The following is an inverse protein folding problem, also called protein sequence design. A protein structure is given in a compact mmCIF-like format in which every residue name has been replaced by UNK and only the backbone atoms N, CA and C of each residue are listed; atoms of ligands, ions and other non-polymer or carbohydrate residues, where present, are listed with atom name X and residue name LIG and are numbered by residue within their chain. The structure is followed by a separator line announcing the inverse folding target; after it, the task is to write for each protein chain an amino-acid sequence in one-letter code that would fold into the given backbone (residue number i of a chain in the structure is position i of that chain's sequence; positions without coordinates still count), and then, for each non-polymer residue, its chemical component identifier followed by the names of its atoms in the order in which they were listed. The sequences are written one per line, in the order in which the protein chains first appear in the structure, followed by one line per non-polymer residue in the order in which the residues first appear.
data_IF_002200239413
#
_entry.id   IF_002200239413
#
_cell.length_a   1.000
_cell.length_b   1.000
_cell.length_c   1.000
_cell.angle_alpha   90.00
_cell.angle_beta   90.00
_cell.angle_gamma   90.00
#
_symmetry.space_group_name_H-M   'P 1'
#
loop_
_entity.id
_entity.type
_entity.pdbx_description
1 polymer ?
#
# COMPACT_ATOMS: atom_id res chain seq x y z
N UNK A 1 -4.85 3.08 14.31
CA UNK A 1 -5.09 4.28 13.85
C UNK A 1 -5.17 3.60 11.87
N UNK A 2 -6.65 3.94 11.55
CA UNK A 2 -6.30 3.74 10.14
C UNK A 2 -6.58 4.99 8.95
N UNK A 3 -5.68 4.79 7.75
CA UNK A 3 -5.23 5.79 7.72
C UNK A 3 -6.48 6.67 6.92
N UNK A 4 -6.68 8.01 7.12
CA UNK A 4 -7.77 9.04 7.14
C UNK A 4 -8.43 9.43 5.67
N UNK A 5 -6.69 9.79 4.87
CA UNK A 5 -6.65 9.76 3.94
C UNK A 5 -6.04 9.50 2.74
N UNK A 6 -5.83 9.28 1.89
CA UNK A 6 -4.61 9.00 0.92
C UNK A 6 -3.48 10.28 0.26
N UNK A 7 -4.00 11.51 0.84
CA UNK A 7 -3.22 12.31 0.17
C UNK A 7 -1.71 12.45 0.58
N UNK A 8 -1.41 11.69 1.86
CA UNK A 8 -0.36 11.81 2.35
C UNK A 8 0.57 10.37 1.94
N UNK A 9 0.17 9.47 1.52
CA UNK A 9 0.13 7.68 1.15
C UNK A 9 1.93 8.28 0.59
N UNK A 10 2.47 7.62 1.24
CA UNK A 10 3.90 7.37 0.56
C UNK A 10 4.43 6.01 -0.20
N UNK A 11 4.48 5.35 0.86
CA UNK A 11 4.63 3.97 0.30
C UNK A 11 3.43 3.05 1.22
N UNK A 12 3.11 1.60 0.96
CA UNK A 12 2.91 0.55 0.78
C UNK A 12 3.82 -0.51 0.99
N UNK A 13 3.73 -1.43 2.22
CA UNK A 13 4.67 -2.26 2.96
C UNK A 13 3.48 -3.41 3.53
N UNK A 14 3.81 -4.87 2.50
CA UNK A 14 2.90 -5.89 2.57
C UNK A 14 3.56 -7.00 3.04
N UNK A 15 3.13 -7.65 4.13
CA UNK A 15 3.93 -9.47 4.52
C UNK A 15 2.80 -9.69 4.03
N UNK A 16 2.71 -11.16 2.76
CA UNK A 16 1.55 -11.45 2.01
C UNK A 16 1.38 -12.88 3.48
N UNK A 17 2.38 -13.14 4.07
CA UNK A 17 1.88 -14.38 5.05
C UNK A 17 2.72 -14.19 6.17
N UNK A 18 1.68 -13.11 6.99
CA UNK A 18 2.19 -12.97 8.00
C UNK A 18 1.92 -13.76 9.54
N UNK A 19 2.82 -14.21 10.62
CA UNK A 19 2.90 -15.14 11.02
C UNK A 19 1.81 -14.86 12.56
N UNK A 20 1.86 -13.77 12.59
CA UNK A 20 1.25 -13.07 13.53
C UNK A 20 1.88 -12.72 14.69
N UNK A 21 3.38 -12.50 14.21
CA UNK A 21 4.25 -11.54 15.34
C UNK A 21 5.26 -11.37 14.36
N UNK A 22 6.09 -11.08 13.66
CA UNK A 22 7.32 -10.50 13.09
C UNK A 22 6.63 -10.30 11.39
N UNK A 23 6.63 -9.30 11.40
CA UNK A 23 6.54 -8.31 10.13
C UNK A 23 7.61 -8.72 9.18
N UNK A 24 7.60 -9.48 8.04
CA UNK A 24 8.09 -9.92 7.12
C UNK A 24 8.23 -9.43 5.57
N UNK A 25 8.71 -8.15 5.54
CA UNK A 25 8.08 -7.13 4.33
C UNK A 25 8.39 -8.31 3.04
N UNK A 26 7.05 -8.73 2.04
CA UNK A 26 7.59 -9.64 1.26
C UNK A 26 7.43 -8.87 -0.48
N UNK A 27 6.56 -7.32 -0.01
CA UNK A 27 6.00 -6.56 -1.48
C UNK A 27 6.69 -5.28 -0.59
N UNK A 28 6.51 -4.21 -1.52
CA UNK A 28 6.55 -2.84 -1.56
C UNK A 28 5.94 -2.01 -2.49
N UNK A 29 5.23 -1.05 -2.45
CA UNK A 29 4.64 -0.23 -3.18
C UNK A 29 4.87 1.42 -3.02
N UNK A 30 5.95 1.99 -4.16
CA UNK A 30 5.39 3.57 -4.11
C UNK A 30 3.80 3.75 -3.80
N UNK A 31 3.67 5.23 -3.71
CA UNK A 31 1.99 5.40 -3.69
C UNK A 31 1.50 5.81 -5.54
N UNK A 32 2.82 6.22 -6.13
CA UNK A 32 2.65 6.21 -7.64
C UNK A 32 2.20 4.53 -8.20
N UNK A 33 3.09 3.74 -7.66
CA UNK A 33 2.65 2.54 -7.93
C UNK A 33 1.32 1.73 -7.82
N UNK A 34 0.22 2.46 -7.01
CA UNK A 34 -0.69 2.61 -6.65
C UNK A 34 -2.16 3.34 -7.28
N UNK A 35 -1.36 3.99 -8.03
CA UNK A 35 -2.34 4.68 -8.70
C UNK A 35 -2.58 4.73 -10.16
N UNK A 36 -1.82 3.93 -10.99
CA UNK A 36 -1.27 3.04 -12.20
C UNK A 36 -1.17 1.74 -11.73
N UNK A 37 -2.27 0.64 -12.35
CA UNK A 37 -1.79 -0.78 -12.38
C UNK A 37 -0.55 -1.23 -13.33
N UNK A 38 -0.25 -0.03 -14.14
CA UNK A 38 0.79 -0.28 -15.11
C UNK A 38 2.00 0.83 -14.17
N UNK A 39 3.47 0.27 -14.50
CA UNK A 39 4.69 1.60 -14.21
C UNK A 39 4.58 2.06 -15.52
N UNK A 40 4.06 3.58 -15.24
CA UNK A 40 4.14 4.85 -16.11
C UNK A 40 5.37 5.05 -16.39
N UNK A 41 6.12 4.92 -17.18
CA UNK A 41 7.59 5.37 -17.25
C UNK A 41 8.03 6.45 -17.84
N UNK A 42 6.47 7.75 -17.09
CA UNK A 42 6.32 8.86 -17.12
C UNK A 42 6.47 9.16 -15.71
N UNK A 43 8.05 10.18 -15.73
CA UNK A 43 7.91 10.94 -13.94
C UNK A 43 6.89 11.86 -13.68
N UNK A 44 5.85 11.32 -13.05
CA UNK A 44 4.63 12.37 -12.65
C UNK A 44 5.38 13.14 -11.64
N UNK A 45 5.14 14.31 -11.21
CA UNK A 45 5.05 15.03 -10.69
C UNK A 45 4.78 15.03 -8.95
N UNK A 46 5.20 15.08 -7.65
CA UNK A 46 4.75 14.97 -6.47
C UNK A 46 3.10 15.71 -6.83
N UNK A 47 2.99 17.51 -7.07
CA UNK A 47 1.79 17.50 -7.03
C UNK A 47 0.69 16.37 -8.09
N UNK A 48 1.10 16.14 -9.30
CA UNK A 48 0.64 15.23 -10.25
C UNK A 48 -0.33 14.24 -8.93
N UNK A 49 0.60 13.32 -8.43
CA UNK A 49 0.86 12.04 -7.58
C UNK A 49 -0.56 12.55 -6.72
N UNK A 50 -0.10 13.63 -5.91
CA UNK A 50 -1.08 13.87 -4.68
C UNK A 50 -2.61 14.07 -5.26
N UNK A 51 -2.93 15.12 -6.56
CA UNK A 51 -4.19 15.31 -6.94
C UNK A 51 -4.80 13.98 -7.31
N UNK A 52 -4.08 12.91 -7.65
CA UNK A 52 -4.86 11.57 -8.13
C UNK A 52 -5.22 10.66 -7.04
N UNK A 53 -4.03 10.82 -5.57
CA UNK A 53 -4.26 10.31 -4.87
C UNK A 53 -5.62 10.60 -3.89
N UNK A 54 -5.53 12.09 -4.15
CA UNK A 54 -7.11 13.18 -3.35
C UNK A 54 -7.93 12.73 -3.97
N UNK A 55 -8.00 12.20 -5.17
CA UNK A 55 -9.67 11.63 -6.31
C UNK A 55 -9.79 10.37 -5.94
N UNK A 56 -8.95 9.76 -5.38
CA UNK A 56 -9.23 8.13 -5.04
C UNK A 56 -9.99 8.06 -3.67
N UNK A 57 -11.28 6.95 -3.97
CA UNK A 57 -11.85 6.82 -2.73
C UNK A 57 -11.12 5.29 -1.90
N UNK A 58 -10.69 4.83 -2.61
CA UNK A 58 -10.58 3.22 -2.69
C UNK A 58 -8.87 2.98 -3.71
N UNK A 59 -8.33 1.90 -3.11
CA UNK A 59 -6.92 1.80 -3.47
C UNK A 59 -6.97 0.28 -3.73
N UNK A 60 -7.37 -0.85 -4.55
CA UNK A 60 -7.38 -2.03 -4.96
C UNK A 60 -6.20 -2.48 -5.38
N UNK A 61 -5.73 -3.30 -4.42
CA UNK A 61 -4.19 -4.03 -4.77
C UNK A 61 -4.25 -5.30 -4.97
N UNK A 62 -4.18 -6.07 -5.80
CA UNK A 62 -4.66 -7.81 -5.88
C UNK A 62 -2.75 -8.41 -6.31
N UNK A 63 -2.65 -9.62 -5.21
CA UNK A 63 -1.95 -10.35 -4.79
C UNK A 63 -2.38 -11.67 -5.41
N UNK A 64 -1.15 -12.31 -6.03
CA UNK A 64 -1.33 -14.29 -6.33
C UNK A 64 -1.65 -14.66 -4.74
N UNK A 65 -3.15 -15.23 -5.37
CA UNK A 65 -3.39 -16.37 -4.34
C UNK A 65 -2.25 -17.03 -3.88
N UNK A 66 -1.58 -17.87 -4.70
CA UNK A 66 -0.13 -18.44 -4.12
C UNK A 66 0.57 -17.75 -3.53
N UNK A 67 0.83 -16.71 -3.51
CA UNK A 67 1.83 -16.03 -2.86
C UNK A 67 1.09 -15.41 -1.01
N UNK A 68 -0.28 -15.64 -1.27
CA UNK A 68 -1.25 -15.07 -0.05
C UNK A 68 -1.57 -16.35 1.23
N UNK A 69 -0.36 -15.96 2.39
CA UNK A 69 -0.91 -16.93 3.28
C UNK A 69 -2.29 -16.97 4.02
N UNK A 70 -2.40 -17.37 5.57
CA UNK A 70 -3.48 -17.54 6.18
C UNK A 70 -4.21 -15.84 6.53
N UNK A 71 -2.84 -15.13 6.63
CA UNK A 71 -3.17 -13.70 7.32
C UNK A 71 -2.06 -12.55 6.56
N UNK A 72 -2.73 -11.34 6.03
CA UNK A 72 -1.62 -10.41 5.48
C UNK A 72 -1.33 -9.24 6.27
N UNK A 73 -0.58 -8.82 6.13
CA UNK A 73 -0.54 -7.57 7.21
C UNK A 73 -0.01 -6.11 6.18
N UNK A 74 -0.55 -5.12 5.92
CA UNK A 74 0.11 -4.17 5.30
C UNK A 74 0.03 -2.89 6.60
N UNK A 75 1.42 -2.10 5.93
CA UNK A 75 1.96 -1.16 6.60
C UNK A 75 1.80 0.13 5.89
N UNK A 76 0.84 1.01 5.71
CA UNK A 76 0.79 1.89 5.35
C UNK A 76 1.60 3.38 5.90
N UNK A 77 2.96 4.05 5.01
CA UNK A 77 3.63 4.91 5.34
C UNK A 77 3.30 6.19 4.70
N UNK A 78 3.41 7.53 5.68
CA UNK A 78 2.75 9.03 5.04
C UNK A 78 4.38 9.32 4.34
N UNK A 79 4.29 10.23 3.99
CA UNK A 79 5.25 11.32 3.70
C UNK A 79 5.71 12.16 5.12
N UNK A 80 5.19 11.90 6.32
CA UNK A 80 6.08 12.24 7.80
C UNK A 80 6.35 11.28 7.92
N UNK A 81 6.29 9.85 7.89
CA UNK A 81 7.25 8.92 8.23
C UNK A 81 5.87 7.97 9.32
N UNK A 82 4.74 8.86 9.52
CA UNK A 82 3.78 7.66 10.28
C UNK A 82 3.55 6.59 9.34
N UNK A 83 3.13 5.40 11.01
CA UNK A 83 3.17 3.61 10.01
C UNK A 83 1.62 3.94 9.99
N UNK A 84 0.40 3.10 9.63
CA UNK A 84 -0.74 2.54 9.61
C UNK A 84 -0.05 0.98 9.40
N UNK A 85 -0.67 0.22 10.63
CA UNK A 85 -1.08 -1.21 10.14
C UNK A 85 -2.30 -1.83 9.92
N UNK A 86 -2.51 -2.49 8.97
CA UNK A 86 -3.81 -3.05 8.92
C UNK A 86 -3.65 -4.61 8.48
N UNK A 87 -4.51 -5.65 9.55
CA UNK A 87 -4.08 -6.99 9.08
C UNK A 87 -5.55 -7.44 8.88
N UNK A 88 -5.10 -8.36 7.59
CA UNK A 88 -5.94 -9.16 6.83
C UNK A 88 -5.96 -10.42 6.62
N UNK A 89 -7.44 -11.03 6.76
CA UNK A 89 -7.14 -12.65 7.47
C UNK A 89 -8.11 -13.16 5.74
N UNK A 90 -7.12 -14.13 5.00
CA UNK A 90 -7.43 -14.60 3.87
C UNK A 90 -8.42 -15.76 3.88
N UNK A 91 -9.66 -15.84 3.54
CA UNK A 91 -10.75 -16.66 3.28
C UNK A 91 -10.16 -18.21 2.45
#
# INVERSE_FOLDING_TARGET
EKLKNFESLAMLLADLNYDGEKFMMTKYFFAQDLLNGKKSDKEESEEEIKEKLTKQKEIIKEFPKDECGKQIMVIYVDIYGNEFREKFNVK
#
